data_IF_970504333226
#
_entry.id   IF_970504333226
#
_cell.length_a   1.000
_cell.length_b   1.000
_cell.length_c   1.000
_cell.angle_alpha   90.00
_cell.angle_beta   90.00
_cell.angle_gamma   90.00
#
_symmetry.space_group_name_H-M   'P 1'
#
loop_
_entity.id
_entity.type
_entity.pdbx_description
1 polymer ?
#
# COMPACT_ATOMS: atom_id res chain seq x y z
N UNK A 1 -8.83 -16.73 -25.77
CA UNK A 1 -9.75 -15.71 -25.89
C UNK A 1 -11.19 -16.40 -26.22
N UNK A 2 -12.10 -16.01 -24.78
CA UNK A 2 -13.59 -16.05 -24.80
C UNK A 2 -14.57 -15.15 -25.21
N UNK A 3 -15.02 -15.42 -26.62
CA UNK A 3 -15.64 -14.15 -27.03
C UNK A 3 -16.99 -14.28 -26.62
N UNK A 4 -17.90 -13.59 -26.04
CA UNK A 4 -19.50 -13.43 -25.81
C UNK A 4 -19.80 -13.81 -24.14
N UNK A 5 -18.81 -14.51 -23.26
CA UNK A 5 -19.01 -15.13 -22.21
C UNK A 5 -18.76 -13.73 -21.21
N UNK A 6 -19.51 -13.39 -20.00
CA UNK A 6 -19.56 -12.52 -19.30
C UNK A 6 -18.73 -13.48 -18.34
N UNK A 7 -17.80 -12.55 -16.65
CA UNK A 7 -17.18 -13.73 -15.89
C UNK A 7 -18.15 -14.42 -14.97
N UNK A 8 -19.33 -13.71 -14.91
CA UNK A 8 -20.48 -14.85 -13.83
C UNK A 8 -20.94 -15.95 -14.53
N UNK A 9 -20.64 -16.24 -16.00
CA UNK A 9 -20.81 -17.49 -16.39
C UNK A 9 -19.87 -18.19 -16.77
N UNK A 10 -18.69 -18.24 -16.31
CA UNK A 10 -17.57 -18.77 -16.38
C UNK A 10 -17.62 -19.84 -14.93
N UNK A 11 -17.87 -19.25 -14.05
CA UNK A 11 -17.89 -19.91 -12.47
C UNK A 11 -18.52 -21.14 -12.60
N UNK A 12 -19.50 -21.43 -13.21
CA UNK A 12 -20.60 -22.55 -13.47
C UNK A 12 -19.59 -23.61 -13.73
N UNK A 13 -18.57 -23.29 -14.87
CA UNK A 13 -17.86 -24.30 -15.88
C UNK A 13 -16.60 -24.73 -15.15
N UNK A 14 -16.61 -23.85 -14.30
CA UNK A 14 -15.15 -24.25 -13.50
C UNK A 14 -14.10 -22.97 -13.63
N UNK A 15 -14.53 -22.22 -14.98
CA UNK A 15 -13.16 -21.47 -15.20
C UNK A 15 -12.80 -20.02 -14.31
N UNK A 16 -11.56 -19.53 -14.50
CA UNK A 16 -11.50 -18.46 -13.44
C UNK A 16 -11.30 -17.49 -14.70
N UNK A 17 -11.59 -16.20 -14.66
CA UNK A 17 -11.09 -14.85 -14.62
C UNK A 17 -9.67 -14.65 -14.66
N UNK A 18 -8.52 -13.91 -15.13
CA UNK A 18 -7.98 -13.38 -14.62
C UNK A 18 -7.77 -12.11 -15.11
N UNK A 19 -7.91 -11.20 -14.72
CA UNK A 19 -7.38 -9.50 -14.91
C UNK A 19 -6.46 -8.93 -14.99
N UNK A 20 -5.00 -9.14 -15.63
CA UNK A 20 -3.88 -9.13 -15.98
C UNK A 20 -3.84 -7.11 -16.08
N UNK A 21 -3.50 -6.55 -15.07
CA UNK A 21 -3.34 -5.19 -14.86
C UNK A 21 -1.55 -4.68 -14.92
N UNK A 22 -1.23 -3.96 -15.79
CA UNK A 22 0.47 -3.37 -15.91
C UNK A 22 0.22 -2.27 -15.66
N UNK A 23 0.95 -1.81 -14.19
CA UNK A 23 1.65 -0.20 -14.01
C UNK A 23 2.70 -0.50 -15.01
N UNK A 24 2.86 1.19 -15.98
CA UNK A 24 3.65 1.35 -16.83
C UNK A 24 4.89 1.91 -16.38
N UNK A 25 4.87 2.55 -14.55
CA UNK A 25 6.07 2.80 -13.57
C UNK A 25 6.61 1.95 -13.56
N UNK A 26 6.09 0.88 -13.00
CA UNK A 26 7.10 -0.61 -13.03
C UNK A 26 7.92 -0.87 -13.96
N UNK A 27 7.35 -0.79 -15.62
CA UNK A 27 7.99 -0.64 -16.92
C UNK A 27 9.06 0.19 -16.87
N UNK A 28 8.61 1.24 -16.70
CA UNK A 28 9.86 2.42 -16.57
C UNK A 28 10.93 2.37 -16.08
N UNK A 29 10.65 1.67 -14.33
CA UNK A 29 11.76 1.49 -13.34
C UNK A 29 12.73 0.34 -13.87
N UNK A 30 11.73 -1.04 -14.62
CA UNK A 30 12.80 -2.22 -14.72
C UNK A 30 13.43 -1.47 -15.70
N UNK A 31 12.91 -0.80 -17.04
CA UNK A 31 13.92 -0.48 -17.86
C UNK A 31 15.06 0.47 -17.38
N UNK A 32 15.22 1.99 -16.77
CA UNK A 32 16.02 2.30 -16.12
C UNK A 32 17.11 1.36 -15.28
N UNK A 33 16.84 0.23 -14.84
CA UNK A 33 17.98 -0.57 -13.84
C UNK A 33 18.58 -1.48 -15.23
N UNK A 34 17.54 -1.58 -16.16
CA UNK A 34 18.65 -2.49 -17.07
C UNK A 34 19.48 -1.13 -18.21
N UNK A 35 19.02 -0.17 -18.31
CA UNK A 35 20.41 0.87 -18.92
C UNK A 35 21.39 1.00 -17.70
N UNK A 36 21.05 1.18 -16.38
CA UNK A 36 22.05 1.48 -15.86
C UNK A 36 22.92 -0.09 -15.62
N UNK A 37 22.72 -1.00 -15.78
CA UNK A 37 23.34 -2.45 -15.73
C UNK A 37 23.84 -2.61 -17.01
N UNK A 38 23.57 -2.50 -17.76
CA UNK A 38 24.04 -2.29 -19.43
C UNK A 38 25.32 -1.12 -19.05
N UNK A 39 25.16 0.07 -18.62
CA UNK A 39 26.21 0.92 -18.75
C UNK A 39 27.27 0.50 -17.71
N UNK A 40 27.02 0.13 -16.50
CA UNK A 40 28.15 -0.27 -15.27
C UNK A 40 28.89 -1.74 -15.53
N UNK A 41 28.04 -2.50 -16.06
CA UNK A 41 29.07 -3.47 -16.45
C UNK A 41 28.81 -4.86 -15.83
N UNK A 42 27.18 -4.57 -14.51
CA UNK A 42 27.22 -5.30 -13.47
C UNK A 42 26.21 -6.25 -13.71
N UNK A 43 26.38 -7.54 -13.14
CA UNK A 43 25.41 -8.85 -13.35
C UNK A 43 24.37 -8.50 -12.03
N UNK A 44 23.39 -7.83 -11.92
CA UNK A 44 22.54 -7.77 -11.12
C UNK A 44 21.66 -6.20 -11.20
N UNK A 45 20.54 -6.34 -10.55
CA UNK A 45 20.23 -4.67 -10.36
C UNK A 45 20.57 -3.79 -9.62
N UNK A 46 21.05 -3.03 -10.51
CA UNK A 46 21.62 -1.86 -9.60
C UNK A 46 22.25 -1.70 -7.98
N UNK A 47 23.15 -2.58 -7.83
CA UNK A 47 23.77 -2.64 -6.38
C UNK A 47 25.39 -2.64 -6.92
N UNK A 48 26.18 -1.49 -6.20
CA UNK A 48 27.34 -1.53 -5.77
C UNK A 48 27.15 -1.94 -4.46
N UNK A 49 28.28 -2.08 -4.28
CA UNK A 49 28.76 -3.13 -2.55
C UNK A 49 28.27 -2.07 -1.57
N UNK A 50 27.20 -2.09 -0.89
CA UNK A 50 26.46 -1.03 0.21
C UNK A 50 25.57 -0.29 -0.37
N UNK A 51 24.58 -0.74 -1.70
CA UNK A 51 23.86 -0.05 -2.13
C UNK A 51 22.37 -1.22 -2.23
N UNK A 52 21.18 -0.74 -1.80
CA UNK A 52 20.18 -1.75 -1.83
C UNK A 52 19.95 -2.34 -3.14
N UNK A 53 19.28 -3.36 -3.08
CA UNK A 53 19.11 -4.07 -4.13
C UNK A 53 17.54 -3.83 -4.68
N UNK A 54 17.45 -3.02 -5.20
CA UNK A 54 15.61 -2.62 -5.23
C UNK A 54 15.10 -4.23 -5.73
N UNK A 55 15.54 -4.98 -5.98
CA UNK A 55 14.29 -5.96 -6.03
C UNK A 55 13.81 -6.75 -4.96
N UNK A 56 15.07 -6.43 -3.82
CA UNK A 56 14.74 -6.87 -2.42
C UNK A 56 14.10 -5.87 -1.76
N UNK A 57 12.49 -5.81 -1.67
CA UNK A 57 11.68 -4.74 -0.78
C UNK A 57 12.10 -4.56 0.49
N UNK A 58 12.74 -5.63 1.12
CA UNK A 58 13.08 -5.50 2.58
C UNK A 58 14.34 -4.60 2.64
N UNK A 59 15.29 -4.62 1.98
CA UNK A 59 16.36 -3.67 1.51
C UNK A 59 16.18 -2.39 1.67
N UNK A 60 15.41 -1.93 1.78
CA UNK A 60 14.89 -0.25 0.78
C UNK A 60 13.34 0.08 1.91
N UNK A 61 12.71 -0.79 2.11
CA UNK A 61 11.54 -0.20 2.76
C UNK A 61 11.41 0.73 3.64
N UNK A 62 12.51 0.75 4.46
CA UNK A 62 12.56 1.89 5.03
C UNK A 62 13.90 2.65 5.05
N UNK A 63 14.45 3.10 3.99
CA UNK A 63 15.09 3.85 3.60
C UNK A 63 14.96 5.60 4.24
N UNK A 64 15.81 6.23 5.14
CA UNK A 64 15.48 7.31 5.85
C UNK A 64 15.06 7.93 4.81
N UNK A 65 16.29 8.46 4.13
CA UNK A 65 16.47 9.58 3.18
C UNK A 65 15.08 9.52 2.26
N UNK A 66 14.51 8.45 1.96
CA UNK A 66 12.71 8.37 1.23
C UNK A 66 11.90 8.62 2.36
N UNK A 67 12.37 8.22 3.23
CA UNK A 67 11.06 8.66 4.42
C UNK A 67 11.12 10.06 4.93
N UNK A 68 12.29 10.21 4.83
CA UNK A 68 12.45 12.23 5.03
C UNK A 68 11.90 12.90 3.79
N UNK A 69 12.01 12.39 2.78
CA UNK A 69 11.46 13.08 1.42
C UNK A 69 9.95 12.96 1.46
N UNK A 70 9.15 11.80 1.55
CA UNK A 70 7.77 11.37 1.98
C UNK A 70 7.17 12.90 3.30
N UNK A 71 8.09 12.74 3.98
CA UNK A 71 7.78 13.77 5.66
C UNK A 71 7.84 15.45 5.11
N UNK A 72 8.46 15.31 4.06
CA UNK A 72 8.79 16.58 3.47
C UNK A 72 7.19 17.00 2.69
N UNK A 73 6.54 15.84 2.25
CA UNK A 73 5.75 15.75 0.98
C UNK A 73 6.63 16.17 -0.03
N UNK A 74 7.58 16.26 -0.29
CA UNK A 74 8.12 16.06 -1.84
C UNK A 74 7.71 14.96 -2.32
N UNK A 75 6.82 15.18 -2.90
CA UNK A 75 6.16 13.47 -3.59
C UNK A 75 5.45 13.72 -5.15
N UNK A 76 6.20 14.92 -5.82
CA UNK A 76 5.73 15.17 -6.96
C UNK A 76 6.62 14.26 -8.07
N UNK A 77 5.95 13.68 -8.74
CA UNK A 77 5.92 12.59 -9.83
C UNK A 77 5.78 11.37 -9.31
N UNK A 78 5.12 10.96 -7.75
CA UNK A 78 5.32 10.00 -7.18
C UNK A 78 3.95 9.53 -7.67
N UNK A 79 3.79 8.20 -8.38
CA UNK A 79 2.64 7.68 -8.84
C UNK A 79 2.03 7.49 -7.13
N UNK A 80 0.50 7.68 -8.06
CA UNK A 80 -0.29 7.88 -6.67
C UNK A 80 -0.39 8.88 -5.28
N UNK A 81 0.65 9.43 -5.03
CA UNK A 81 0.87 9.86 -4.26
C UNK A 81 1.24 11.52 -4.64
N UNK A 82 1.22 11.97 -5.94
CA UNK A 82 1.38 13.30 -7.05
C UNK A 82 0.80 14.48 -6.41
N UNK A 83 -0.99 14.15 -5.92
CA UNK A 83 -2.00 15.59 -5.78
C UNK A 83 -2.11 16.00 -4.39
N UNK A 84 -2.54 17.29 -4.46
CA UNK A 84 -2.50 17.95 -2.90
C UNK A 84 -3.26 17.28 -2.07
N UNK A 85 -4.30 16.43 -2.36
CA UNK A 85 -4.83 15.83 -1.63
C UNK A 85 -4.18 14.92 -0.85
N UNK A 86 -3.26 14.17 -1.37
CA UNK A 86 -2.74 12.95 -0.68
C UNK A 86 -1.65 13.72 0.02
N UNK A 87 -0.98 14.66 -0.66
CA UNK A 87 0.36 15.45 0.04
C UNK A 87 -0.13 16.42 1.57
N UNK A 88 -1.56 16.35 1.35
CA UNK A 88 -2.13 17.24 2.47
C UNK A 88 -2.03 15.81 3.61
N UNK A 89 -2.77 14.83 3.49
CA UNK A 89 -2.64 13.55 3.92
C UNK A 89 -1.22 13.67 4.61
N UNK A 90 -0.66 13.14 3.86
CA UNK A 90 0.95 12.66 4.35
C UNK A 90 1.55 13.90 5.26
N UNK A 91 1.41 14.63 5.19
CA UNK A 91 1.72 16.58 5.36
C UNK A 91 1.29 16.10 6.99
N UNK A 92 -0.34 15.76 6.75
CA UNK A 92 -0.78 15.78 8.49
C UNK A 92 0.16 14.55 9.07
N UNK A 93 -0.24 13.58 8.48
CA UNK A 93 -0.35 11.97 9.65
C UNK A 93 1.50 11.99 9.76
N UNK A 94 2.49 12.20 9.09
CA UNK A 94 3.84 11.71 8.57
C UNK A 94 4.46 10.74 8.44
N UNK A 95 5.39 10.28 7.75
CA UNK A 95 5.67 8.97 7.54
C UNK A 95 7.44 8.68 8.35
N UNK A 96 6.98 7.35 9.27
CA UNK A 96 7.75 7.12 9.84
C UNK A 96 8.36 5.70 9.33
N UNK A 97 7.75 4.82 8.58
CA UNK A 97 7.67 4.15 8.10
C UNK A 97 6.92 3.53 6.99
N UNK A 98 7.62 2.67 5.64
CA UNK A 98 6.85 2.89 4.73
C UNK A 98 5.27 1.95 4.78
N UNK A 99 4.99 1.00 5.66
CA UNK A 99 3.48 0.73 6.17
C UNK A 99 2.79 2.33 5.79
N UNK A 100 3.22 2.91 6.55
CA UNK A 100 2.33 4.74 6.84
C UNK A 100 1.74 5.17 5.14
N UNK A 101 2.79 4.76 4.24
CA UNK A 101 2.30 5.42 2.87
C UNK A 101 1.39 4.42 2.35
N UNK A 102 1.42 3.14 2.82
CA UNK A 102 0.82 1.89 1.83
C UNK A 102 -0.67 2.14 3.33
N UNK A 103 -1.34 2.55 3.89
CA UNK A 103 -2.05 3.09 5.08
C UNK A 103 -2.92 4.51 3.95
N UNK A 104 -1.83 5.16 3.69
CA UNK A 104 -2.55 6.94 3.01
C UNK A 104 -2.67 6.55 1.77
N UNK A 105 -2.68 5.48 1.11
CA UNK A 105 -2.58 4.98 -0.19
C UNK A 105 -4.27 4.39 -0.45
N UNK A 106 -4.46 3.33 0.59
CA UNK A 106 -5.49 2.83 1.04
C UNK A 106 -6.78 3.59 1.54
N UNK A 107 -6.66 5.21 2.19
CA UNK A 107 -7.27 6.01 3.32
C UNK A 107 -7.79 6.99 2.27
N UNK A 108 -6.65 7.28 1.12
CA UNK A 108 -7.13 8.27 0.28
C UNK A 108 -8.09 7.81 -0.70
N UNK A 109 -8.89 7.39 -0.51
CA UNK A 109 -10.10 7.10 -1.85
C UNK A 109 -11.62 7.63 -1.21
N UNK A 110 -12.38 7.56 -2.19
CA UNK A 110 -13.39 8.50 -1.72
C UNK A 110 -14.39 7.60 -0.52
N UNK A 111 -14.59 6.84 -0.42
CA UNK A 111 -15.59 6.52 0.55
C UNK A 111 -14.60 6.09 2.05
N UNK A 112 -13.26 6.16 2.25
CA UNK A 112 -12.68 6.18 3.45
C UNK A 112 -12.92 8.39 3.46
N UNK A 113 -12.44 8.83 2.66
CA UNK A 113 -12.46 10.25 2.97
C UNK A 113 -14.11 10.78 3.57
N UNK A 114 -15.17 9.88 2.44
CA UNK A 114 -16.58 10.77 3.31
C UNK A 114 -16.93 10.41 4.63
N UNK A 115 -16.01 8.97 4.96
CA UNK A 115 -16.26 8.88 6.29
C UNK A 115 -15.54 9.05 7.25
N UNK A 116 -14.68 9.91 6.85
CA UNK A 116 -13.37 10.69 7.97
C UNK A 116 -12.13 9.63 8.26
N UNK A 117 -12.07 8.84 8.09
CA UNK A 117 -11.06 7.39 8.54
C UNK A 117 -9.94 7.60 8.14
N UNK A 118 -9.59 8.70 7.57
CA UNK A 118 -8.08 9.51 7.21
C UNK A 118 -7.76 10.34 8.19
N UNK A 119 -8.84 11.38 8.78
CA UNK A 119 -8.63 12.33 10.26
C UNK A 119 -8.50 11.49 10.89
N UNK A 120 -9.21 10.43 11.41
CA UNK A 120 -9.43 9.62 12.63
C UNK A 120 -7.98 8.85 12.42
N UNK A 121 -7.20 8.32 11.47
CA UNK A 121 -6.16 7.80 11.35
C UNK A 121 -4.92 8.11 11.66
N UNK A 122 -4.97 9.40 11.09
CA UNK A 122 -4.31 10.91 11.79
C UNK A 122 -4.26 11.54 13.09
N UNK A 123 -5.02 11.35 13.72
CA UNK A 123 -5.50 11.83 15.41
C UNK A 123 -5.26 10.66 15.62
N UNK A 124 -5.12 9.64 15.93
CA UNK A 124 -4.86 8.67 16.34
C UNK A 124 -3.37 8.11 16.50
N UNK A 125 -2.88 7.94 14.91
CA UNK A 125 -1.23 8.08 14.68
C UNK A 125 -0.49 9.03 15.57
N UNK A 126 -1.40 10.13 15.69
CA UNK A 126 -0.57 11.49 16.30
C UNK A 126 -0.84 11.31 18.09
N UNK A 127 -1.48 10.26 18.21
CA UNK A 127 -1.61 10.04 19.85
C UNK A 127 -2.90 11.25 20.69
N UNK A 128 -3.50 12.17 19.35
CA UNK A 128 -4.30 13.19 19.94
C UNK A 128 -5.77 12.81 19.97
N UNK A 129 -6.33 11.51 19.33
CA UNK A 129 -7.46 11.10 19.82
C UNK A 129 -6.42 9.30 20.28
N UNK A 130 -7.75 9.11 21.88
CA UNK A 130 -7.38 7.42 22.54
C UNK A 130 -8.57 6.97 21.95
N UNK A 131 -7.77 5.97 21.70
CA UNK A 131 -9.02 4.70 21.10
C UNK A 131 -8.75 3.41 21.97
N UNK A 132 -9.54 2.13 22.56
CA UNK A 132 -9.53 1.12 23.17
C UNK A 132 -10.61 0.24 22.18
N UNK A 133 -9.10 -0.64 22.03
CA UNK A 133 -9.73 -2.27 21.09
C UNK A 133 -10.23 -3.16 21.82
N UNK A 134 -10.94 -3.54 22.00
CA UNK A 134 -11.36 -5.26 22.24
C UNK A 134 -10.42 -6.32 21.86
N UNK A 135 -9.86 -6.97 22.65
CA UNK A 135 -8.83 -8.10 22.55
C UNK A 135 -8.74 -8.74 21.62
N UNK A 136 -9.88 -9.29 21.18
CA UNK A 136 -10.14 -10.32 19.92
C UNK A 136 -9.68 -9.31 18.71
N UNK A 137 -9.93 -8.44 18.29
CA UNK A 137 -9.69 -7.05 17.16
C UNK A 137 -8.27 -6.41 17.42
N UNK A 138 -7.48 -6.33 18.45
CA UNK A 138 -6.57 -5.63 18.55
C UNK A 138 -5.56 -6.19 17.78
N UNK A 139 -5.48 -7.49 17.60
CA UNK A 139 -4.15 -7.89 16.83
C UNK A 139 -4.06 -7.59 15.30
N UNK A 140 -5.63 -7.47 15.14
CA UNK A 140 -6.10 -6.82 13.48
C UNK A 140 -6.02 -5.87 13.14
N UNK A 141 -6.41 -4.78 13.89
CA UNK A 141 -6.26 -3.24 14.39
C UNK A 141 -5.50 -2.05 14.41
N UNK A 142 -4.57 -2.95 15.46
CA UNK A 142 -3.39 -2.20 16.12
C UNK A 142 -2.39 -1.57 15.17
N UNK A 143 -1.71 -2.01 14.34
CA UNK A 143 -1.10 -1.39 13.45
C UNK A 143 -1.49 -0.70 12.62
N UNK A 144 -2.91 -0.24 12.23
CA UNK A 144 -3.84 0.80 11.72
C UNK A 144 -4.90 1.65 12.79
N UNK A 145 -3.92 1.58 13.83
CA UNK A 145 -4.59 2.45 14.75
C UNK A 145 -6.13 2.74 14.98
N UNK A 146 -6.51 1.68 15.27
CA UNK A 146 -7.79 0.79 15.37
C UNK A 146 -8.58 1.16 14.10
N UNK A 147 -8.18 1.77 13.11
CA UNK A 147 -8.79 2.23 11.53
C UNK A 147 -8.87 0.88 10.65
N UNK A 148 -10.07 0.60 10.39
CA UNK A 148 -10.39 -0.37 9.04
C UNK A 148 -9.87 0.19 8.00
N UNK A 149 -9.00 0.24 7.20
CA UNK A 149 -8.28 0.37 6.28
C UNK A 149 -8.40 -0.99 5.00
N UNK A 150 -7.86 -1.71 5.68
CA UNK A 150 -7.68 -3.42 4.55
C UNK A 150 -9.00 -4.12 4.49
N UNK A 151 -9.10 -4.60 3.12
CA UNK A 151 -10.25 -5.37 3.15
C UNK A 151 -9.87 -7.04 4.06
N UNK A 152 -9.19 -7.40 4.31
CA UNK A 152 -8.26 -8.31 4.86
C UNK A 152 -8.71 -7.94 6.65
N UNK A 153 -8.64 -6.87 7.08
CA UNK A 153 -9.25 -6.71 8.29
C UNK A 153 -10.50 -7.10 8.58
N UNK A 154 -11.22 -6.77 7.94
CA UNK A 154 -13.16 -6.79 7.82
C UNK A 154 -12.86 -8.11 8.07
N UNK A 155 -12.31 -9.09 6.80
CA UNK A 155 -12.49 -10.32 6.37
C UNK A 155 -11.80 -11.20 7.78
N UNK A 156 -11.03 -11.07 8.87
CA UNK A 156 -10.39 -11.00 9.79
C UNK A 156 -11.32 -10.97 11.10
N UNK A 157 -12.22 -9.97 10.71
CA UNK A 157 -12.94 -9.39 12.09
C UNK A 157 -14.15 -10.10 12.19
N UNK A 158 -14.46 -10.71 10.88
CA UNK A 158 -15.46 -11.51 10.62
C UNK A 158 -15.79 -12.60 10.82
N UNK A 159 -14.56 -13.09 10.73
CA UNK A 159 -13.89 -14.57 11.35
C UNK A 159 -13.87 -14.78 12.65
N UNK A 160 -12.69 -13.45 13.10
CA UNK A 160 -12.70 -14.00 14.83
C UNK A 160 -13.86 -13.71 15.42
N UNK A 161 -14.95 -12.64 15.25
CA UNK A 161 -16.25 -11.99 15.77
C UNK A 161 -17.48 -12.23 15.79
N UNK A 162 -17.33 -13.41 14.43
CA UNK A 162 -18.43 -13.84 14.19
C UNK A 162 -18.48 -14.96 13.38
N UNK A 163 -17.88 -15.50 13.81
CA UNK A 163 -17.24 -17.35 13.32
C UNK A 163 -17.83 -17.86 11.84
N UNK A 164 -17.26 -16.57 11.06
CA UNK A 164 -17.81 -16.96 9.25
C UNK A 164 -16.63 -17.50 8.86
N UNK A 165 -16.25 -18.45 7.89
CA UNK A 165 -15.37 -19.22 7.49
C UNK A 165 -14.44 -18.64 6.28
N UNK A 166 -12.87 -18.15 6.85
CA UNK A 166 -12.78 -17.78 5.87
C UNK A 166 -12.60 -18.38 4.23
N UNK A 167 -12.88 -18.03 3.29
CA UNK A 167 -13.27 -18.67 1.99
C UNK A 167 -11.78 -18.45 1.12
#
# INVERSE_FOLDING_TARGET
WVEGLHGQDLQPVGLVKFDLLVISNLLQIARCCELVRQRRGVSGICARPGEPDWTDVDSWRNDPESLAMANAADLKCIFQFDSEGIRGLVRAGGVDRFEDLVAYSALFRPGCLKMLMDKRYVERKRGREKFELHPLIKPILEKTYGVMIYQEQIMRILHVVGNIPLK
#
